data_IF_028125776484
#
_entry.id   IF_028125776484
#
_cell.length_a   1.000
_cell.length_b   1.000
_cell.length_c   1.000
_cell.angle_alpha   90.00
_cell.angle_beta   90.00
_cell.angle_gamma   90.00
#
_symmetry.space_group_name_H-M   'P 1'
#
loop_
_entity.id
_entity.type
_entity.pdbx_description
1 polymer ?
#
# COMPACT_ATOMS: atom_id res chain seq x y z
N UNK A 1 8.84 -59.75 -41.57
CA UNK A 1 10.35 -59.32 -41.24
C UNK A 1 9.59 -57.66 -41.27
N UNK A 2 9.63 -56.68 -40.57
CA UNK A 2 10.43 -56.94 -39.24
C UNK A 2 9.75 -55.96 -38.17
N UNK A 3 9.28 -56.68 -36.61
CA UNK A 3 8.84 -55.94 -35.83
C UNK A 3 9.50 -54.62 -35.12
N UNK A 4 9.46 -53.36 -34.98
CA UNK A 4 10.34 -52.85 -34.07
C UNK A 4 9.62 -52.51 -33.12
N UNK A 5 10.12 -53.11 -32.10
CA UNK A 5 9.92 -52.23 -30.84
C UNK A 5 11.14 -50.82 -30.37
N UNK A 6 10.11 -50.59 -29.70
CA UNK A 6 10.53 -48.87 -29.02
C UNK A 6 10.45 -49.37 -27.83
N UNK A 7 12.00 -49.24 -27.61
CA UNK A 7 12.46 -49.56 -26.20
C UNK A 7 12.19 -48.05 -25.35
N UNK A 8 11.20 -47.36 -25.15
CA UNK A 8 11.85 -45.90 -23.95
C UNK A 8 12.29 -46.47 -22.69
N UNK A 9 13.69 -46.53 -22.64
CA UNK A 9 14.96 -46.13 -21.48
C UNK A 9 14.50 -44.98 -21.07
N UNK A 10 13.77 -44.01 -20.59
CA UNK A 10 13.66 -42.84 -19.50
C UNK A 10 14.95 -43.23 -18.75
N UNK A 11 15.71 -42.33 -18.58
CA UNK A 11 17.12 -42.32 -18.02
C UNK A 11 16.15 -41.98 -16.47
N UNK A 12 16.75 -42.87 -15.38
CA UNK A 12 16.09 -42.65 -14.05
C UNK A 12 16.93 -41.21 -13.29
N UNK A 13 17.87 -40.19 -13.94
CA UNK A 13 18.18 -39.44 -13.79
C UNK A 13 17.66 -38.19 -14.72
N UNK A 14 16.60 -38.33 -15.68
CA UNK A 14 15.76 -37.31 -15.98
C UNK A 14 15.04 -37.31 -15.22
N UNK A 15 13.90 -38.57 -14.59
CA UNK A 15 12.98 -38.75 -13.67
C UNK A 15 13.36 -37.46 -12.00
N UNK A 16 14.80 -37.86 -11.83
CA UNK A 16 15.26 -37.11 -10.96
C UNK A 16 15.27 -35.89 -10.82
N UNK A 17 15.56 -35.69 -12.52
CA UNK A 17 15.97 -33.98 -12.46
C UNK A 17 14.66 -33.68 -12.44
N UNK A 18 13.83 -33.79 -12.84
CA UNK A 18 12.33 -33.69 -12.33
C UNK A 18 11.67 -33.58 -11.49
N UNK A 19 11.90 -34.53 -10.72
CA UNK A 19 11.55 -34.14 -8.94
C UNK A 19 12.14 -33.35 -8.47
N UNK A 20 13.60 -33.06 -8.36
CA UNK A 20 14.24 -31.78 -7.56
C UNK A 20 13.25 -30.66 -8.43
N UNK A 21 13.54 -30.06 -9.79
CA UNK A 21 12.92 -29.05 -10.24
C UNK A 21 11.55 -28.75 -9.72
N UNK A 22 10.63 -29.60 -9.48
CA UNK A 22 9.29 -29.71 -8.82
C UNK A 22 9.39 -29.16 -7.46
N UNK A 23 10.27 -29.82 -6.53
CA UNK A 23 11.05 -29.18 -4.75
C UNK A 23 11.23 -28.40 -4.87
N UNK A 24 12.25 -27.48 -5.60
CA UNK A 24 13.12 -26.21 -5.79
C UNK A 24 11.57 -25.38 -5.98
N UNK A 25 10.61 -25.73 -7.16
CA UNK A 25 9.25 -24.35 -7.24
C UNK A 25 8.70 -24.55 -5.97
N UNK A 26 8.19 -25.42 -5.26
CA UNK A 26 7.64 -25.42 -4.25
C UNK A 26 8.21 -24.60 -2.74
N UNK A 27 9.30 -24.64 -2.88
CA UNK A 27 10.64 -23.45 -1.92
C UNK A 27 10.13 -22.36 -1.91
N UNK A 28 10.57 -21.77 -3.34
CA UNK A 28 10.54 -20.31 -3.72
C UNK A 28 9.12 -19.98 -3.44
N UNK A 29 7.73 -21.19 -3.67
CA UNK A 29 6.12 -19.89 -3.28
C UNK A 29 6.32 -19.65 -1.72
N UNK A 30 6.75 -20.54 -0.94
CA UNK A 30 6.25 -20.58 0.62
C UNK A 30 6.91 -19.26 1.42
N UNK A 31 7.95 -18.91 0.41
CA UNK A 31 8.54 -17.31 1.11
C UNK A 31 7.84 -16.05 1.16
N UNK A 32 7.45 -15.93 -0.04
CA UNK A 32 6.36 -14.76 -0.44
C UNK A 32 4.74 -14.57 0.35
N UNK A 33 4.42 -15.53 1.17
CA UNK A 33 3.40 -16.30 2.10
C UNK A 33 3.50 -16.46 3.11
N UNK A 34 4.21 -16.08 3.85
CA UNK A 34 4.42 -16.40 5.58
C UNK A 34 2.77 -15.45 6.08
N UNK A 35 1.81 -16.35 5.91
CA UNK A 35 0.47 -15.69 6.52
C UNK A 35 1.09 -16.27 8.21
N UNK A 36 0.77 -15.31 8.89
CA UNK A 36 0.70 -15.09 10.22
C UNK A 36 0.22 -16.32 11.11
N UNK A 37 -0.02 -16.97 11.57
CA UNK A 37 -0.91 -17.60 12.50
C UNK A 37 -1.33 -17.06 13.58
N UNK A 38 -2.05 -15.74 13.20
CA UNK A 38 -2.89 -14.18 13.83
C UNK A 38 -3.76 -14.45 13.20
N UNK A 39 -4.86 -14.18 14.06
CA UNK A 39 -6.36 -13.35 13.52
C UNK A 39 -6.42 -12.01 14.33
N UNK A 40 -6.23 -11.35 12.89
CA UNK A 40 -6.70 -9.77 14.03
C UNK A 40 -8.31 -9.27 14.77
N UNK A 41 -9.04 -10.26 13.73
CA UNK A 41 -10.31 -9.71 14.29
C UNK A 41 -10.66 -9.92 15.76
N UNK A 42 -10.11 -11.70 16.53
CA UNK A 42 -10.29 -12.00 17.62
C UNK A 42 -9.18 -11.42 18.80
N UNK A 43 -8.05 -9.97 17.56
CA UNK A 43 -7.78 -9.47 18.73
C UNK A 43 -7.11 -7.81 18.11
N UNK A 44 -8.46 -7.25 18.34
CA UNK A 44 -8.08 -6.21 17.32
C UNK A 44 -7.20 -4.53 18.12
N UNK A 45 -6.45 -3.87 17.36
CA UNK A 45 -5.95 -2.95 17.89
C UNK A 45 -6.82 -2.00 19.03
N UNK A 46 -6.59 -2.10 20.06
CA UNK A 46 -7.08 -0.89 21.04
C UNK A 46 -7.44 0.28 20.41
N UNK A 47 -8.44 0.60 20.63
CA UNK A 47 -9.00 1.97 20.96
C UNK A 47 -7.91 3.08 22.18
N UNK A 48 -8.10 4.35 21.46
CA UNK A 48 -7.25 5.25 23.06
C UNK A 48 -8.10 4.90 24.07
N UNK A 49 -9.27 4.88 24.08
CA UNK A 49 -10.23 4.88 25.41
C UNK A 49 -9.96 3.37 26.35
N UNK A 50 -9.49 2.35 25.26
CA UNK A 50 -9.20 1.09 25.99
C UNK A 50 -7.67 1.02 26.55
N UNK A 51 -6.93 1.96 26.24
CA UNK A 51 -5.40 1.53 26.57
C UNK A 51 -5.46 1.71 28.12
N UNK A 52 -4.79 0.57 28.86
CA UNK A 52 -4.30 0.79 30.31
C UNK A 52 -3.82 1.61 30.37
N UNK A 53 -3.30 2.45 31.53
CA UNK A 53 -1.90 3.06 32.02
C UNK A 53 -0.70 3.43 31.44
N UNK A 54 -0.55 1.21 31.15
CA UNK A 54 1.11 1.02 31.11
C UNK A 54 1.27 1.37 29.07
N UNK A 55 -0.01 0.96 28.90
CA UNK A 55 0.30 1.11 27.41
C UNK A 55 -0.08 2.77 26.88
N UNK A 56 -0.82 3.22 27.94
CA UNK A 56 -0.40 5.21 27.55
C UNK A 56 0.90 5.50 27.23
N UNK A 57 1.61 4.86 28.44
CA UNK A 57 2.59 5.20 29.28
C UNK A 57 3.93 4.87 28.00
N UNK A 58 3.37 3.60 27.06
CA UNK A 58 4.31 3.38 26.04
C UNK A 58 4.22 3.76 24.47
N UNK A 59 2.93 4.08 24.85
CA UNK A 59 2.62 5.24 23.20
C UNK A 59 2.68 6.67 23.89
N UNK A 60 2.95 7.22 24.61
CA UNK A 60 3.13 8.85 24.76
C UNK A 60 4.39 9.42 25.41
N UNK A 61 5.02 8.51 26.30
CA UNK A 61 6.21 9.02 27.23
C UNK A 61 7.33 8.63 26.39
N UNK A 62 8.17 9.61 26.43
CA UNK A 62 9.39 9.63 25.75
C UNK A 62 9.23 9.72 24.58
N UNK A 63 7.74 10.48 23.59
CA UNK A 63 7.88 10.91 22.31
C UNK A 63 8.83 12.05 22.28
N UNK A 64 9.90 11.95 20.98
CA UNK A 64 10.88 13.02 20.78
C UNK A 64 9.84 14.29 20.57
N UNK A 65 10.32 15.53 20.71
CA UNK A 65 9.46 16.62 20.25
C UNK A 65 9.62 16.30 18.87
N UNK A 66 8.16 17.29 18.35
CA UNK A 66 7.71 16.43 16.80
C UNK A 66 9.24 17.49 15.95
N UNK A 67 9.32 16.54 15.45
CA UNK A 67 10.72 16.58 14.40
C UNK A 67 10.46 16.85 13.24
N UNK A 68 9.14 17.26 12.45
CA UNK A 68 7.90 17.39 11.28
C UNK A 68 7.67 15.79 11.03
N UNK A 69 6.81 16.08 9.89
CA UNK A 69 6.02 15.08 9.86
C UNK A 69 6.09 13.59 9.46
N UNK A 70 7.35 12.88 9.08
CA UNK A 70 7.53 11.73 8.71
C UNK A 70 8.08 11.33 9.92
N UNK A 71 9.24 11.63 10.68
CA UNK A 71 9.57 11.01 11.73
C UNK A 71 8.54 10.51 12.91
N UNK A 72 8.00 11.84 13.30
CA UNK A 72 7.10 11.84 13.59
C UNK A 72 5.89 10.59 13.89
N UNK A 73 5.61 10.61 12.01
CA UNK A 73 4.14 9.42 12.00
C UNK A 73 5.03 8.09 12.13
N UNK A 74 6.54 7.75 11.70
CA UNK A 74 7.13 6.63 12.21
C UNK A 74 7.15 6.50 13.60
N UNK A 75 7.82 6.94 14.27
CA UNK A 75 7.35 7.26 15.97
C UNK A 75 5.99 6.54 16.12
N UNK A 76 4.98 7.34 15.75
CA UNK A 76 4.20 6.84 16.45
C UNK A 76 3.52 6.10 16.16
N UNK A 77 3.69 5.24 14.98
CA UNK A 77 3.47 3.82 14.14
C UNK A 77 4.34 2.79 15.09
N UNK A 78 5.47 2.91 15.10
CA UNK A 78 6.37 2.12 15.84
C UNK A 78 5.90 1.95 17.80
N UNK A 79 5.34 3.50 18.40
CA UNK A 79 4.71 3.10 19.09
C UNK A 79 3.64 2.24 19.46
N UNK A 80 2.61 2.36 18.64
CA UNK A 80 1.57 1.35 18.61
C UNK A 80 1.54 0.05 18.32
N UNK A 81 2.55 -0.07 17.68
CA UNK A 81 3.07 -1.44 16.93
C UNK A 81 3.73 -2.20 18.81
N UNK A 82 4.90 -0.76 19.18
CA UNK A 82 4.74 -1.52 20.49
C UNK A 82 3.91 -1.88 21.62
N UNK A 83 2.57 -0.84 21.53
CA UNK A 83 1.09 -1.25 22.22
C UNK A 83 0.87 -2.43 22.14
N UNK A 84 0.82 -2.70 20.64
CA UNK A 84 -0.01 -4.20 19.92
C UNK A 84 0.29 -5.16 20.63
N UNK A 85 1.85 -5.17 20.63
CA UNK A 85 2.72 -6.60 20.86
C UNK A 85 2.91 -6.38 22.43
N UNK A 86 2.61 -5.41 23.56
CA UNK A 86 2.28 -5.43 24.86
C UNK A 86 1.19 -6.41 25.28
N UNK A 87 -0.07 -5.96 24.61
CA UNK A 87 -1.57 -6.45 24.81
C UNK A 87 -1.47 -8.29 23.87
N UNK A 88 -0.61 -8.26 22.92
CA UNK A 88 -0.80 -9.64 22.72
C UNK A 88 0.44 -10.42 22.38
N UNK A 89 1.00 -10.28 23.69
CA UNK A 89 2.35 -11.03 23.84
C UNK A 89 2.71 -12.76 23.05
N UNK A 90 1.55 -13.51 22.68
CA UNK A 90 1.62 -14.28 21.76
C UNK A 90 1.84 -13.90 20.10
N UNK A 91 1.27 -12.89 19.94
CA UNK A 91 1.33 -12.16 18.34
C UNK A 91 2.58 -11.80 18.53
N UNK A 92 3.98 -11.41 18.94
CA UNK A 92 5.12 -11.23 19.35
C UNK A 92 5.69 -12.66 18.60
N UNK A 93 5.57 -13.73 19.12
CA UNK A 93 6.08 -14.91 18.59
C UNK A 93 5.85 -15.64 17.60
N UNK A 94 4.72 -15.03 16.23
CA UNK A 94 4.91 -15.38 15.62
C UNK A 94 5.01 -15.50 13.85
N UNK A 95 7.09 -15.09 14.21
CA UNK A 95 7.56 -14.56 13.23
C UNK A 95 8.44 -13.85 13.53
N UNK A 96 9.21 -13.49 12.50
CA UNK A 96 10.13 -12.12 12.19
C UNK A 96 9.53 -10.43 12.46
N UNK A 97 9.88 -9.46 13.04
CA UNK A 97 9.54 -8.45 13.48
C UNK A 97 8.99 -7.78 12.70
N UNK A 98 9.66 -7.23 11.05
CA UNK A 98 9.32 -7.06 9.57
C UNK A 98 8.05 -7.58 9.52
N UNK A 99 7.68 -9.00 9.37
CA UNK A 99 7.00 -9.78 8.62
C UNK A 99 5.54 -8.76 9.77
N UNK A 100 5.68 -9.00 10.68
CA UNK A 100 4.69 -8.53 11.90
C UNK A 100 4.25 -7.21 11.40
N UNK A 101 5.08 -6.23 11.84
CA UNK A 101 4.82 -5.03 11.49
C UNK A 101 4.30 -4.68 10.25
N UNK A 102 4.00 -5.29 8.97
CA UNK A 102 3.31 -5.39 7.78
C UNK A 102 2.14 -5.69 8.14
N UNK A 103 2.12 -6.87 8.94
CA UNK A 103 1.29 -7.11 8.69
C UNK A 103 -0.27 -6.44 9.15
N UNK A 104 0.44 -6.20 10.54
CA UNK A 104 -0.16 -5.36 11.42
C UNK A 104 -0.10 -3.67 10.69
N UNK A 105 0.23 -3.33 10.35
CA UNK A 105 0.09 -1.89 9.49
C UNK A 105 -0.74 -2.02 8.32
N UNK A 106 -0.81 -3.02 7.39
CA UNK A 106 -1.93 -3.86 6.89
C UNK A 106 -3.40 -3.47 7.49
N UNK A 107 -3.78 -4.32 8.75
CA UNK A 107 -5.19 -4.72 9.37
C UNK A 107 -5.09 -3.03 9.76
N UNK A 108 -4.39 -2.62 10.34
CA UNK A 108 -5.02 -0.97 11.19
C UNK A 108 -5.20 -0.19 9.99
N UNK A 109 -4.89 0.00 8.92
CA UNK A 109 -5.05 0.69 7.69
C UNK A 109 -6.77 0.17 6.89
N UNK A 110 -6.78 -1.54 7.19
CA UNK A 110 -8.23 -1.77 6.50
C UNK A 110 -8.84 -1.35 7.09
N UNK A 111 -8.88 -1.47 8.56
CA UNK A 111 -10.16 -1.55 9.52
C UNK A 111 -10.12 -0.09 9.98
N UNK A 112 -9.53 1.31 9.40
CA UNK A 112 -9.64 2.48 9.69
C UNK A 112 -9.42 3.12 11.12
N UNK A 113 -8.50 1.99 11.80
CA UNK A 113 -8.58 1.91 13.67
C UNK A 113 -8.13 3.38 14.08
N UNK A 114 -9.24 4.13 14.68
CA UNK A 114 -8.60 5.69 15.11
C UNK A 114 -7.70 5.73 16.30
N UNK A 115 -7.49 4.48 17.17
CA UNK A 115 -6.47 4.42 18.09
C UNK A 115 -5.37 4.95 17.04
N UNK A 116 -4.92 4.62 15.74
CA UNK A 116 -3.70 4.77 15.43
C UNK A 116 -3.27 5.89 14.67
N UNK A 117 -4.87 6.54 14.29
CA UNK A 117 -4.74 7.58 13.81
C UNK A 117 -4.70 7.73 12.08
N UNK A 118 -3.59 8.93 11.78
CA UNK A 118 -3.39 9.50 10.19
C UNK A 118 -2.58 8.74 9.75
N UNK A 119 -1.08 8.38 10.35
CA UNK A 119 -0.08 8.35 10.30
C UNK A 119 0.37 6.46 9.68
N UNK A 120 -0.95 6.11 9.85
CA UNK A 120 -0.84 4.64 9.12
C UNK A 120 -1.20 4.31 7.46
N UNK A 121 -1.40 5.53 7.17
CA UNK A 121 -1.61 5.83 5.71
C UNK A 121 -1.09 7.07 5.45
N UNK A 122 -0.14 8.01 6.34
CA UNK A 122 0.67 8.96 5.82
C UNK A 122 2.12 8.76 5.39
N UNK A 123 2.29 7.63 6.18
CA UNK A 123 4.49 7.12 5.92
C UNK A 123 4.71 6.91 4.30
N UNK A 124 3.76 6.44 3.43
CA UNK A 124 4.56 5.96 2.47
C UNK A 124 4.62 7.30 1.60
N UNK A 125 3.57 8.17 1.49
CA UNK A 125 4.00 9.33 0.91
C UNK A 125 4.78 10.37 1.14
N UNK A 126 5.23 10.60 2.74
CA UNK A 126 5.86 11.17 3.55
C UNK A 126 7.28 10.67 3.11
N UNK A 127 7.67 9.61 3.04
CA UNK A 127 8.65 9.19 2.41
C UNK A 127 9.03 9.34 0.96
N UNK A 128 7.70 8.90 0.57
CA UNK A 128 8.27 9.27 -1.34
C UNK A 128 8.74 11.23 -1.22
N UNK A 129 8.31 11.71 -0.11
CA UNK A 129 8.69 13.43 -0.67
C UNK A 129 10.08 13.39 -0.01
N UNK A 130 10.48 12.80 0.99
CA UNK A 130 11.95 12.65 1.48
C UNK A 130 12.57 12.24 0.60
N UNK A 131 12.51 11.37 -0.34
CA UNK A 131 13.43 10.28 -1.11
C UNK A 131 13.25 11.44 -2.93
N UNK A 132 12.71 12.34 -2.71
CA UNK A 132 12.16 13.01 -4.37
C UNK A 132 13.21 13.48 -4.88
N UNK A 133 13.96 14.17 -4.25
CA UNK A 133 15.05 14.10 -5.57
C UNK A 133 15.77 13.03 -6.00
N UNK A 134 15.80 12.38 -5.53
CA UNK A 134 17.00 10.72 -5.49
C UNK A 134 15.88 10.08 -6.77
N UNK A 135 14.68 9.81 -6.53
CA UNK A 135 13.59 9.60 -7.33
C UNK A 135 13.75 9.98 -8.76
N UNK A 136 13.32 11.73 -8.65
CA UNK A 136 13.65 12.89 -9.39
C UNK A 136 14.93 12.64 -10.65
N UNK A 137 16.15 12.34 -10.01
CA UNK A 137 17.02 12.12 -10.52
C UNK A 137 17.36 10.66 -11.29
N UNK A 138 16.74 9.64 -10.59
CA UNK A 138 16.75 8.68 -11.19
C UNK A 138 15.57 7.83 -12.46
N UNK A 139 14.50 9.12 -12.92
CA UNK A 139 13.54 9.57 -13.75
C UNK A 139 12.40 8.63 -13.47
N UNK A 140 11.90 8.70 -12.34
CA UNK A 140 10.78 8.02 -11.62
C UNK A 140 9.76 8.87 -11.70
N UNK A 141 8.36 8.48 -11.74
CA UNK A 141 7.14 9.06 -11.89
C UNK A 141 6.15 8.43 -11.40
N UNK A 142 5.31 8.78 -11.11
CA UNK A 142 3.30 8.62 -10.80
C UNK A 142 2.60 8.99 -11.55
N UNK A 143 1.54 8.36 -11.85
CA UNK A 143 0.48 8.96 -12.22
C UNK A 143 -0.99 8.28 -11.83
N UNK A 144 -0.95 8.24 -10.80
CA UNK A 144 -2.21 7.34 -10.36
C UNK A 144 -2.64 5.34 -11.10
N UNK A 145 -1.60 5.58 -11.93
CA UNK A 145 -1.56 3.95 -12.23
C UNK A 145 -0.04 2.89 -11.46
N UNK A 146 -0.90 1.91 -11.23
CA UNK A 146 0.64 1.11 -11.03
C UNK A 146 1.94 1.22 -11.86
N UNK A 147 2.99 1.75 -11.45
CA UNK A 147 4.31 1.85 -11.63
C UNK A 147 4.63 0.70 -12.55
N UNK A 148 5.50 0.79 -13.53
CA UNK A 148 6.16 -0.64 -14.04
C UNK A 148 7.12 -1.21 -13.11
N UNK A 149 7.50 -2.60 -12.86
CA UNK A 149 8.53 -3.10 -11.73
C UNK A 149 9.90 -2.36 -12.52
N UNK A 150 10.37 -2.02 -11.40
CA UNK A 150 12.11 -1.76 -11.94
C UNK A 150 12.58 -2.79 -10.99
N UNK A 151 14.08 -2.46 -11.89
CA UNK A 151 15.14 -4.02 -11.75
C UNK A 151 15.91 -3.25 -10.50
N UNK A 152 15.83 -2.19 -10.28
CA UNK A 152 16.94 -1.08 -9.21
C UNK A 152 16.22 -1.01 -7.83
N UNK A 153 17.38 -0.60 -6.83
CA UNK A 153 16.71 -0.46 -5.30
C UNK A 153 15.67 0.29 -5.35
N UNK A 154 16.28 1.41 -5.99
CA UNK A 154 15.40 2.57 -5.54
C UNK A 154 14.19 2.50 -6.05
N UNK A 155 14.12 1.90 -7.60
CA UNK A 155 12.95 1.30 -8.49
C UNK A 155 11.79 0.78 -7.32
N UNK A 156 12.40 -0.34 -6.99
CA UNK A 156 11.92 -1.34 -5.87
C UNK A 156 11.49 0.03 -4.51
N UNK A 157 11.62 0.46 -4.30
CA UNK A 157 11.31 1.15 -3.37
C UNK A 157 10.70 2.23 -3.75
N UNK A 158 10.61 3.19 -4.61
CA UNK A 158 9.38 3.69 -5.49
C UNK A 158 8.31 3.27 -5.81
N UNK A 159 8.28 1.69 -5.93
CA UNK A 159 7.24 0.80 -6.58
C UNK A 159 6.25 0.25 -4.93
N UNK A 160 6.94 0.63 -4.00
CA UNK A 160 6.37 -0.12 -2.76
C UNK A 160 5.65 1.05 -2.61
N UNK A 161 6.51 2.51 -2.32
CA UNK A 161 5.81 3.29 -1.54
C UNK A 161 4.35 3.53 -1.95
N UNK A 162 5.30 3.64 -4.16
CA UNK A 162 3.28 4.10 -4.31
C UNK A 162 2.42 2.94 -4.49
N UNK A 163 3.07 1.68 -4.44
CA UNK A 163 1.72 0.28 -4.54
C UNK A 163 1.24 0.65 -2.69
N UNK A 164 2.09 1.12 -1.81
CA UNK A 164 1.53 1.24 -0.26
C UNK A 164 0.21 2.16 -0.09
N UNK A 165 0.46 3.26 -1.17
CA UNK A 165 -0.33 4.57 -1.09
C UNK A 165 -1.71 4.18 -2.17
N UNK A 166 -1.37 3.05 -3.19
CA UNK A 166 -2.58 2.99 -3.81
C UNK A 166 -3.56 1.86 -3.30
N UNK A 167 -2.91 0.97 -2.58
CA UNK A 167 -3.49 -0.38 -1.90
C UNK A 167 -4.53 0.54 -0.76
N UNK A 168 -3.89 1.67 -0.09
CA UNK A 168 -4.40 2.38 1.22
C UNK A 168 -5.81 3.00 0.65
N UNK A 169 -5.66 3.40 -0.43
CA UNK A 169 -6.60 4.45 -0.85
C UNK A 169 -8.16 3.39 -1.54
N UNK A 170 -7.73 2.14 -2.11
CA UNK A 170 -8.41 1.33 -1.60
C UNK A 170 -9.67 0.56 -0.88
N UNK A 171 -8.95 1.14 0.25
CA UNK A 171 -9.37 0.59 1.55
C UNK A 171 -11.66 1.95 1.39
N UNK A 172 -11.46 2.63 0.76
CA UNK A 172 -12.74 3.35 0.84
C UNK A 172 -13.02 4.56 2.13
N UNK A 173 -11.94 4.54 2.81
CA UNK A 173 -11.71 5.70 3.55
C UNK A 173 -11.08 7.04 3.07
N UNK A 174 -11.57 8.21 3.83
CA UNK A 174 -11.03 9.43 3.18
C UNK A 174 -9.44 9.67 3.59
N UNK A 175 -9.05 9.06 4.51
CA UNK A 175 -8.12 9.63 4.66
C UNK A 175 -6.73 9.41 3.90
N UNK A 176 -7.03 7.91 3.66
CA UNK A 176 -5.79 7.22 2.52
C UNK A 176 -5.91 8.33 1.33
N UNK A 177 -7.10 8.49 0.77
CA UNK A 177 -7.64 9.50 -0.54
C UNK A 177 -6.57 10.41 -0.06
N UNK A 178 -7.15 11.52 0.86
CA UNK A 178 -6.07 12.90 0.87
C UNK A 178 -4.80 12.67 1.04
N UNK A 179 -4.27 11.85 1.62
CA UNK A 179 -2.90 11.25 1.61
C UNK A 179 -2.07 11.30 0.01
N UNK A 180 -3.04 10.22 -0.91
CA UNK A 180 -2.19 10.30 -2.07
C UNK A 180 -3.27 11.68 -2.60
N UNK A 181 -3.77 12.43 -3.04
CA UNK A 181 -4.41 13.55 -3.15
C UNK A 181 -3.53 14.29 -2.92
N UNK A 182 -2.74 14.75 -1.92
CA UNK A 182 -0.91 15.25 -1.30
C UNK A 182 0.13 15.38 -2.01
N UNK A 183 -0.15 13.75 -2.43
CA UNK A 183 1.11 13.31 -3.43
C UNK A 183 1.04 14.27 -4.67
N UNK A 184 0.67 14.89 -5.10
CA UNK A 184 0.72 15.82 -5.73
C UNK A 184 1.56 16.95 -6.14
N UNK A 185 2.05 17.45 -4.62
CA UNK A 185 2.84 18.68 -4.35
C UNK A 185 3.70 18.13 -4.34
N UNK A 186 4.18 16.64 -4.40
CA UNK A 186 5.95 16.65 -5.09
C UNK A 186 5.95 16.15 -6.52
N UNK A 187 5.32 17.51 -7.05
CA UNK A 187 4.87 17.74 -9.01
C UNK A 187 6.14 17.48 -10.17
N UNK A 188 7.32 17.03 -8.98
CA UNK A 188 8.88 16.76 -10.13
C UNK A 188 8.27 15.17 -10.57
N UNK A 189 7.65 14.30 -9.31
CA UNK A 189 7.43 12.99 -9.33
C UNK A 189 5.83 12.62 -9.21
N UNK A 190 5.12 13.25 -9.41
CA UNK A 190 4.18 13.01 -9.26
C UNK A 190 2.86 13.80 -9.87
N UNK A 191 2.16 13.14 -11.18
CA UNK A 191 0.72 13.84 -11.87
C UNK A 191 0.32 12.86 -12.13
N UNK A 192 -0.62 13.07 -11.83
CA UNK A 192 -1.93 12.41 -11.78
C UNK A 192 -2.51 12.35 -12.86
N UNK A 193 -3.05 11.20 -13.93
CA UNK A 193 -4.04 11.32 -14.92
C UNK A 193 -5.28 12.00 -14.72
N UNK A 194 -6.16 12.19 -15.66
CA UNK A 194 -7.30 13.16 -15.17
C UNK A 194 -8.44 12.17 -14.34
N UNK A 195 -7.91 10.80 -14.66
CA UNK A 195 -9.63 10.30 -14.01
C UNK A 195 -9.27 10.15 -12.71
N UNK A 196 -7.71 10.27 -12.44
CA UNK A 196 -7.37 9.69 -10.98
C UNK A 196 -7.74 10.92 -10.36
N UNK A 197 -7.03 12.28 -10.85
CA UNK A 197 -7.69 13.68 -10.03
C UNK A 197 -8.77 13.78 -10.12
N UNK A 198 -9.49 13.39 -10.92
CA UNK A 198 -11.36 13.71 -10.72
C UNK A 198 -11.89 13.08 -10.34
N UNK A 199 -11.60 11.45 -9.71
CA UNK A 199 -11.47 11.06 -8.59
C UNK A 199 -11.74 10.97 -7.13
N UNK A 200 -9.90 11.23 -7.09
CA UNK A 200 -9.83 11.93 -5.64
C UNK A 200 -10.40 12.90 -5.31
N UNK A 201 -10.40 14.61 -6.33
CA UNK A 201 -11.60 15.06 -5.75
C UNK A 201 -12.76 15.25 -5.49
N UNK A 202 -13.64 14.74 -6.66
CA UNK A 202 -15.06 14.08 -6.19
C UNK A 202 -15.45 13.73 -4.82
N UNK A 203 -14.68 12.74 -4.50
CA UNK A 203 -14.11 11.53 -2.77
C UNK A 203 -14.06 13.01 -1.62
N UNK A 204 -13.35 13.52 -1.95
CA UNK A 204 -12.61 14.64 -0.71
C UNK A 204 -14.24 15.40 -0.75
N UNK A 205 -14.61 15.72 -1.81
CA UNK A 205 -16.12 16.69 -1.89
C UNK A 205 -16.99 15.88 -1.13
N UNK A 206 -17.14 14.83 -1.10
CA UNK A 206 -17.70 13.65 -0.89
C UNK A 206 -18.01 13.79 0.80
N UNK A 207 -16.57 13.51 0.52
CA UNK A 207 -16.43 13.59 2.10
C UNK A 207 -15.96 14.51 3.28
N UNK A 208 -16.09 15.26 2.45
CA UNK A 208 -16.60 16.98 3.61
C UNK A 208 -14.72 16.86 3.86
N UNK A 209 -13.73 16.27 3.00
CA UNK A 209 -11.98 16.34 3.52
C UNK A 209 -11.42 17.43 2.50
N UNK A 210 -10.39 17.97 2.91
CA UNK A 210 -9.53 18.87 2.49
C UNK A 210 -10.57 20.46 1.99
N UNK A 211 -10.11 21.27 1.30
CA UNK A 211 -10.77 22.95 0.93
C UNK A 211 -11.31 22.39 -0.07
N UNK A 212 -12.33 23.97 -0.19
CA UNK A 212 -13.03 23.77 -1.59
C UNK A 212 -12.12 24.17 -3.37
N UNK A 213 -11.12 24.49 -2.92
CA UNK A 213 -10.26 24.19 -3.50
C UNK A 213 -9.58 22.97 -4.51
N UNK A 214 -9.65 22.65 -3.49
CA UNK A 214 -9.10 20.98 -3.27
C UNK A 214 -10.15 20.49 -4.17
N UNK A 215 -11.81 20.70 -4.23
CA UNK A 215 -12.40 20.13 -4.73
C UNK A 215 -12.47 20.21 -6.21
N UNK A 216 -12.37 21.22 -6.82
CA UNK A 216 -12.02 22.03 -7.82
C UNK A 216 -11.98 21.13 -8.82
N UNK A 217 -13.16 21.02 -9.71
CA UNK A 217 -12.76 19.85 -10.88
C UNK A 217 -12.40 20.75 -11.99
N UNK A 218 -12.92 22.27 -12.12
CA UNK A 218 -13.09 23.02 -13.35
C UNK A 218 -11.82 22.58 -14.50
N UNK A 219 -10.58 22.43 -13.84
CA UNK A 219 -9.00 21.95 -15.15
C UNK A 219 -9.11 21.05 -15.54
N UNK A 220 -9.95 19.44 -14.46
CA UNK A 220 -9.58 18.39 -15.26
C UNK A 220 -10.91 17.87 -16.44
N UNK A 221 -12.00 18.70 -15.71
CA UNK A 221 -13.51 18.29 -16.16
C UNK A 221 -13.29 18.49 -18.26
N UNK A 222 -12.21 19.20 -19.05
CA UNK A 222 -12.36 19.42 -20.55
C UNK A 222 -11.30 18.02 -20.57
N UNK A 223 -10.75 17.66 -19.76
CA UNK A 223 -9.78 16.52 -20.23
C UNK A 223 -10.57 15.11 -20.14
N UNK A 224 -11.58 14.84 -19.86
CA UNK A 224 -12.86 13.84 -19.51
C UNK A 224 -13.64 13.70 -20.27
N UNK A 225 -14.33 12.76 -21.10
CA UNK A 225 -15.38 12.52 -21.74
C UNK A 225 -16.50 12.47 -21.06
N UNK A 226 -17.90 12.56 -21.20
CA UNK A 226 -18.93 12.66 -20.80
C UNK A 226 -18.92 10.81 -20.42
N UNK A 227 -18.72 10.13 -20.81
CA UNK A 227 -18.45 8.37 -20.87
C UNK A 227 -17.76 8.34 -19.66
N UNK A 228 -16.79 8.86 -19.49
CA UNK A 228 -15.77 8.69 -18.58
C UNK A 228 -16.07 9.48 -17.01
N UNK A 229 -16.64 10.36 -17.15
CA UNK A 229 -16.76 11.50 -16.09
C UNK A 229 -18.02 10.86 -15.12
N UNK A 230 -19.01 10.12 -16.06
CA UNK A 230 -19.90 9.02 -15.65
C UNK A 230 -20.05 7.88 -14.65
N UNK A 231 -18.89 7.05 -15.37
CA UNK A 231 -17.93 6.23 -15.16
C UNK A 231 -17.16 6.49 -13.68
N UNK A 232 -16.07 7.21 -13.62
CA UNK A 232 -15.24 7.95 -12.32
C UNK A 232 -16.87 8.30 -11.01
N UNK A 233 -18.25 9.23 -11.63
CA UNK A 233 -19.15 9.61 -11.07
C UNK A 233 -19.40 8.08 -10.12
N UNK A 234 -19.82 6.94 -10.81
CA UNK A 234 -20.31 5.88 -10.87
C UNK A 234 -18.98 5.40 -9.16
N UNK A 235 -18.58 5.48 -9.91
CA UNK A 235 -16.95 4.87 -8.77
C UNK A 235 -16.59 4.96 -7.71
N UNK A 236 -16.78 6.98 -7.25
CA UNK A 236 -16.98 7.48 -6.36
C UNK A 236 -17.93 7.53 -5.16
N UNK A 237 -19.19 6.84 -5.95
CA UNK A 237 -20.27 6.48 -5.47
C UNK A 237 -20.22 5.28 -4.38
N UNK A 238 -19.49 3.83 -5.11
CA UNK A 238 -19.19 2.97 -4.37
C UNK A 238 -18.12 3.36 -3.80
N UNK A 239 -17.05 4.13 -3.37
CA UNK A 239 -15.79 4.44 -2.97
C UNK A 239 -14.97 2.67 -3.84
N UNK A 240 -15.03 3.18 -4.58
CA UNK A 240 -13.92 2.19 -6.25
C UNK A 240 -13.30 2.76 -6.40
N UNK A 241 -12.13 3.12 -6.21
CA UNK A 241 -10.89 3.10 -6.85
C UNK A 241 -9.73 2.63 -7.01
N UNK A 242 -10.05 1.48 -6.99
CA UNK A 242 -9.60 0.15 -7.74
C UNK A 242 -10.21 0.25 -9.07
N UNK A 243 -11.37 0.03 -9.44
CA UNK A 243 -12.02 0.46 -10.68
C UNK A 243 -11.57 1.24 -11.90
N UNK A 244 -11.34 2.29 -11.13
CA UNK A 244 -10.38 3.69 -11.41
C UNK A 244 -9.54 3.47 -11.89
N UNK A 245 -8.21 3.05 -10.98
CA UNK A 245 -6.92 2.63 -11.25
C UNK A 245 -6.54 1.71 -12.68
N UNK A 246 -7.65 0.40 -12.48
CA UNK A 246 -7.28 -0.31 -13.74
C UNK A 246 -7.86 0.02 -14.76
N UNK A 247 -8.67 0.91 -15.11
CA UNK A 247 -9.32 1.61 -16.46
C UNK A 247 -8.34 3.05 -16.50
N UNK A 248 -7.58 3.29 -15.93
CA UNK A 248 -6.86 4.68 -16.75
C UNK A 248 -5.58 4.13 -17.11
N UNK A 249 -5.59 5.01 -18.34
CA UNK A 249 -4.39 5.04 -19.11
C UNK A 249 -3.15 4.89 -18.51
N UNK A 250 -2.00 4.05 -19.18
CA UNK A 250 -0.61 4.10 -18.25
C UNK A 250 -0.53 5.44 -18.28
N UNK A 251 1.18 5.10 -17.55
CA UNK A 251 1.69 7.20 -17.25
C UNK A 251 2.49 6.87 -18.32
N UNK A 252 2.18 7.41 -19.78
CA UNK A 252 2.76 7.84 -20.88
C UNK A 252 1.64 8.16 -22.00
N UNK A 253 0.45 9.01 -21.95
CA UNK A 253 -0.56 9.68 -23.32
C UNK A 253 0.01 10.85 -23.07
N UNK A 254 0.21 11.75 -22.19
CA UNK A 254 0.85 12.78 -22.26
C UNK A 254 2.29 13.77 -22.15
#
# INVERSE_FOLDING_TARGET
MNKLSLNTRISKSALALATMLLWLSSLVGQALAQELSWSFESHPHPDLSELTPQELSLKFVDMPPSQGSVVDCLVHLDKDFEVYNFRYPSFRQTGEVDTRYNAWKRYVADTNNAGVGFCKYAVSGLLLLMERTRFEVEGFRFCGALPKPSGTDAGRRFNTLVSEMLTNAQTGFAYPIEVLFMARQIDTIVSFNPDIEYYLRRFLAEAGEGTPEDWDVSKVLPELDPERIAFVDAAVARKDFGAVVETTAPCSAQ
#
